data_IF_860634910640
#
_entry.id   IF_860634910640
#
_cell.length_a   1.000
_cell.length_b   1.000
_cell.length_c   1.000
_cell.angle_alpha   90.00
_cell.angle_beta   90.00
_cell.angle_gamma   90.00
#
_symmetry.space_group_name_H-M   'P 1'
#
loop_
_entity.id
_entity.type
_entity.pdbx_description
1 polymer ?
#
# COMPACT_ATOMS: atom_id res chain seq x y z
N UNK A 1 -9.25 3.04 -15.94
CA UNK A 1 -7.69 1.98 -15.32
C UNK A 1 -7.54 1.29 -13.83
N UNK A 2 -7.44 0.57 -13.45
CA UNK A 2 -7.31 0.11 -12.11
C UNK A 2 -6.22 0.69 -11.57
N UNK A 3 -6.11 1.82 -10.35
CA UNK A 3 -4.97 2.49 -9.52
C UNK A 3 -4.05 1.41 -9.11
N UNK A 4 -3.37 1.45 -9.39
CA UNK A 4 -1.46 0.57 -8.97
C UNK A 4 -0.84 1.29 -8.55
N UNK A 5 -0.57 1.33 -6.74
CA UNK A 5 0.42 1.91 -5.91
C UNK A 5 1.61 1.58 -5.90
N UNK A 6 3.02 2.37 -6.27
CA UNK A 6 4.41 1.69 -5.86
C UNK A 6 4.38 1.46 -4.22
N UNK A 7 5.77 0.84 -3.92
CA UNK A 7 5.82 0.96 -2.35
C UNK A 7 6.19 1.88 -1.83
N UNK A 8 6.57 2.86 -2.52
CA UNK A 8 7.02 4.16 -1.78
C UNK A 8 5.52 4.89 -1.53
N UNK A 9 4.84 4.83 -2.74
CA UNK A 9 3.34 5.59 -2.14
C UNK A 9 2.26 4.64 -0.95
N UNK A 10 2.83 3.57 -1.06
CA UNK A 10 1.63 2.78 0.03
C UNK A 10 2.33 2.72 1.32
N UNK A 11 3.68 3.02 0.90
CA UNK A 11 4.66 3.07 2.61
C UNK A 11 4.28 4.91 3.15
N UNK A 12 3.61 6.10 2.14
CA UNK A 12 3.60 7.15 2.32
C UNK A 12 2.20 7.25 2.93
N UNK A 13 1.08 6.34 2.57
CA UNK A 13 -0.22 6.36 2.90
C UNK A 13 -0.33 6.00 4.31
N UNK A 14 0.03 4.86 4.47
CA UNK A 14 0.22 3.75 5.70
C UNK A 14 0.94 4.76 6.81
N UNK A 15 1.82 5.89 6.89
CA UNK A 15 2.86 6.70 7.61
C UNK A 15 3.83 5.53 7.96
N UNK A 16 4.51 5.23 7.47
CA UNK A 16 5.60 4.06 7.61
C UNK A 16 6.57 4.11 6.49
N UNK A 17 7.69 3.54 6.63
CA UNK A 17 9.17 3.78 6.19
C UNK A 17 8.63 2.75 5.22
N UNK A 18 9.01 3.22 3.47
CA UNK A 18 9.12 1.66 2.49
C UNK A 18 9.67 0.63 2.96
N UNK A 19 11.60 1.18 3.67
CA UNK A 19 12.21 0.20 4.15
C UNK A 19 11.17 -0.67 4.75
N UNK A 20 10.10 -0.86 5.83
CA UNK A 20 9.51 -1.39 6.46
C UNK A 20 8.66 -2.07 5.93
N UNK A 21 7.71 -1.78 4.24
CA UNK A 21 6.74 -2.62 4.06
C UNK A 21 7.41 -2.94 3.16
N UNK A 22 8.87 -3.15 2.99
CA UNK A 22 9.80 -3.66 1.76
C UNK A 22 9.56 -5.13 2.74
N UNK A 23 10.11 -4.98 3.89
CA UNK A 23 10.10 -6.11 4.89
C UNK A 23 8.80 -7.15 4.68
N UNK A 24 7.95 -6.52 4.66
CA UNK A 24 6.72 -7.34 4.30
C UNK A 24 6.76 -7.94 3.14
N UNK A 25 6.79 -7.00 2.33
CA UNK A 25 6.96 -7.61 0.83
C UNK A 25 8.14 -8.19 0.55
N UNK A 26 8.74 -9.25 0.97
CA UNK A 26 9.44 -9.84 0.18
C UNK A 26 9.21 -11.50 0.30
N UNK A 27 9.68 -12.16 -0.52
CA UNK A 27 9.59 -13.99 -0.55
C UNK A 27 10.03 -14.18 0.20
N UNK A 28 8.56 -15.05 1.21
CA UNK A 28 8.93 -15.28 2.34
C UNK A 28 8.67 -14.52 3.65
N UNK A 29 7.67 -13.58 3.43
CA UNK A 29 7.74 -13.00 4.25
C UNK A 29 5.95 -13.38 5.19
N UNK A 30 6.06 -13.23 6.15
CA UNK A 30 4.43 -13.64 7.00
C UNK A 30 3.35 -12.89 6.19
N UNK A 31 2.66 -13.68 5.71
CA UNK A 31 1.65 -12.92 4.97
C UNK A 31 0.36 -12.66 6.29
N UNK A 32 0.43 -13.39 7.35
CA UNK A 32 -0.57 -12.84 8.62
C UNK A 32 -0.23 -11.88 9.33
N UNK A 33 0.89 -10.92 9.05
CA UNK A 33 1.59 -10.03 9.90
C UNK A 33 0.39 -8.88 9.57
N UNK A 34 0.38 -7.62 10.56
CA UNK A 34 -0.48 -6.41 10.03
C UNK A 34 -0.31 -5.45 8.98
N UNK A 35 0.42 -5.61 8.63
CA UNK A 35 1.30 -5.07 7.50
C UNK A 35 1.64 -5.48 6.60
N UNK A 36 1.64 -6.82 6.13
CA UNK A 36 1.11 -7.41 5.02
C UNK A 36 0.23 -6.97 4.11
N UNK A 37 0.51 -6.55 2.58
CA UNK A 37 -0.40 -6.17 1.64
C UNK A 37 0.59 -6.95 0.36
N UNK A 38 -1.40 -7.83 0.09
CA UNK A 38 -1.28 -8.35 -1.52
C UNK A 38 -0.99 -7.36 -2.55
N UNK A 39 0.18 -7.43 -3.56
CA UNK A 39 0.45 -6.56 -4.49
C UNK A 39 0.74 -7.49 -5.71
N UNK A 40 1.13 -6.82 -7.23
CA UNK A 40 1.34 -7.40 -8.39
C UNK A 40 2.28 -7.29 -8.88
N UNK A 41 3.00 -7.91 -9.79
CA UNK A 41 4.08 -7.38 -10.59
C UNK A 41 5.55 -8.23 -9.61
N UNK A 42 6.67 -7.97 -10.07
CA UNK A 42 8.24 -8.61 -9.76
C UNK A 42 8.09 -8.09 -8.43
N UNK A 43 9.50 -9.13 -8.20
CA UNK A 43 10.38 -8.66 -6.73
C UNK A 43 10.83 -7.21 -6.41
N UNK A 44 10.67 -6.74 -5.44
CA UNK A 44 11.60 -5.21 -5.51
C UNK A 44 10.76 -3.91 -5.39
N UNK A 45 11.22 -3.10 -6.25
CA UNK A 45 10.97 -2.34 -6.99
C UNK A 45 9.54 -2.05 -7.96
N UNK A 46 9.32 -3.23 -8.06
CA UNK A 46 8.14 -3.88 -9.70
C UNK A 46 7.18 -4.03 -9.21
N UNK A 47 6.97 -3.68 -7.41
CA UNK A 47 5.68 -4.68 -6.61
C UNK A 47 4.66 -3.19 -7.12
N UNK A 48 3.66 -3.86 -7.19
CA UNK A 48 2.34 -2.69 -7.80
C UNK A 48 1.19 -3.15 -6.98
N UNK A 49 0.92 -2.89 -5.81
CA UNK A 49 -0.41 -2.49 -4.84
C UNK A 49 -1.52 -1.73 -5.39
N UNK A 50 -2.83 -3.19 -5.81
CA UNK A 50 -4.08 -2.39 -5.96
C UNK A 50 -4.65 -1.20 -5.21
N UNK A 51 -5.52 -0.61 -5.80
CA UNK A 51 -6.10 0.64 -4.64
C UNK A 51 -7.05 -0.32 -3.61
N UNK A 52 -7.78 -0.93 -4.10
CA UNK A 52 -8.52 -1.27 -2.93
C UNK A 52 -8.06 -2.58 -1.78
N UNK A 53 -6.78 -2.88 -2.31
CA UNK A 53 -5.65 -3.80 -0.81
C UNK A 53 -5.66 -2.65 0.18
N UNK A 54 -4.86 -1.50 -0.55
CA UNK A 54 -4.43 -0.15 0.55
C UNK A 54 -5.57 0.11 0.76
N UNK A 55 -6.51 0.80 0.53
CA UNK A 55 -8.39 1.09 1.06
C UNK A 55 -8.17 0.37 2.08
N UNK A 56 -8.53 -1.08 2.15
CA UNK A 56 -8.82 -1.86 3.09
C UNK A 56 -7.98 -2.00 4.23
N UNK A 57 -6.66 -1.88 4.10
CA UNK A 57 -5.36 -1.55 4.85
C UNK A 57 -5.50 -0.74 5.88
N UNK A 58 -5.95 0.57 5.33
CA UNK A 58 -5.82 2.05 5.75
C UNK A 58 -7.06 1.61 6.74
N UNK A 59 -8.11 1.38 6.09
CA UNK A 59 -9.35 1.12 6.78
C UNK A 59 -9.21 0.00 8.60
N UNK A 60 -8.28 -1.03 7.81
CA UNK A 60 -7.66 -2.09 9.14
C UNK A 60 -7.14 -1.54 10.25
N UNK A 61 -6.28 -0.33 9.97
CA UNK A 61 -5.69 0.19 10.77
C UNK A 61 -6.32 1.23 11.53
N UNK A 62 -7.33 1.59 11.28
CA UNK A 62 -8.56 2.46 12.12
C UNK A 62 -8.64 3.49 11.30
N UNK A 63 -8.35 4.15 9.84
CA UNK A 63 -9.06 5.23 9.09
C UNK A 63 -10.05 4.75 8.98
N UNK A 64 -11.40 6.29 8.64
CA UNK A 64 -12.66 5.90 8.36
C UNK A 64 -12.79 5.55 6.77
N UNK A 65 -13.39 5.32 6.25
CA UNK A 65 -13.70 4.70 4.66
C UNK A 65 -13.18 6.24 4.19
N UNK A 66 -13.80 7.74 4.26
CA UNK A 66 -13.51 8.98 3.99
C UNK A 66 -11.78 9.64 4.10
N UNK A 67 -11.06 9.26 5.01
CA UNK A 67 -9.90 9.26 5.06
C UNK A 67 -9.19 8.49 4.79
N UNK A 68 -9.70 7.35 4.19
CA UNK A 68 -8.81 6.22 3.63
C UNK A 68 -8.95 6.84 2.27
N UNK A 69 -10.36 7.13 1.60
CA UNK A 69 -10.37 7.64 0.47
C UNK A 69 -9.69 9.02 -0.01
N UNK A 70 -9.59 10.12 0.53
CA UNK A 70 -9.09 11.01 0.51
C UNK A 70 -7.86 10.62 0.15
N UNK A 71 -6.85 10.19 1.30
CA UNK A 71 -5.33 9.61 1.29
C UNK A 71 -5.14 9.11 -0.24
N UNK A 72 -6.12 8.25 -0.63
CA UNK A 72 -5.76 7.76 -1.70
C UNK A 72 -5.79 9.00 -3.41
N UNK A 73 -6.79 9.52 -2.90
CA UNK A 73 -6.53 10.28 -3.89
C UNK A 73 -5.43 11.29 -3.93
N UNK A 74 -5.16 11.73 -2.67
CA UNK A 74 -3.81 12.94 -2.70
C UNK A 74 -2.65 12.06 -2.76
N UNK A 75 -2.49 10.16 -2.98
CA UNK A 75 -1.73 10.14 -3.53
C UNK A 75 -1.41 9.45 -4.66
N UNK A 76 -2.53 9.36 -5.79
CA UNK A 76 -3.21 9.23 -6.91
C UNK A 76 -2.64 10.79 -7.69
N UNK A 77 -3.36 11.86 -7.11
CA UNK A 77 -3.12 13.31 -7.59
C UNK A 77 -1.32 13.50 -7.75
N UNK A 78 -0.64 13.53 -6.54
CA UNK A 78 0.44 14.17 -6.17
C UNK A 78 1.88 13.26 -7.48
N UNK A 79 0.93 12.19 -8.26
CA UNK A 79 1.77 11.70 -9.82
C UNK A 79 1.10 12.07 -10.76
N UNK A 80 -0.45 13.25 -11.17
CA UNK A 80 -0.44 12.62 -12.28
C UNK A 80 -0.43 14.05 -12.93
#
# INVERSE_FOLDING_TARGET
MKALFTTKQVAKALNISKATLDKYAMAGADKNHPLYLQFSGGNGALRRYPRYIVKAKLIELGASEQDAEQTLQEIESANA
#
